data_IF_396032006154
#
_entry.id   IF_396032006154
#
_cell.length_a   1.000
_cell.length_b   1.000
_cell.length_c   1.000
_cell.angle_alpha   90.00
_cell.angle_beta   90.00
_cell.angle_gamma   90.00
#
_symmetry.space_group_name_H-M   'P 1'
#
loop_
_entity.id
_entity.type
_entity.pdbx_description
1 polymer ?
#
# COMPACT_ATOMS: atom_id res chain seq x y z
N UNK A 1 -15.59 46.82 19.67
CA UNK A 1 -14.09 45.73 19.60
C UNK A 1 -14.55 44.43 20.20
N UNK A 2 -15.27 43.78 18.69
CA UNK A 2 -16.06 42.74 18.77
C UNK A 2 -15.43 41.16 17.71
N UNK A 3 -14.63 41.82 16.61
CA UNK A 3 -13.94 40.99 15.25
C UNK A 3 -13.41 39.44 15.41
N UNK A 4 -12.60 39.89 17.02
CA UNK A 4 -11.77 38.78 17.85
C UNK A 4 -12.50 37.31 17.66
N UNK A 5 -13.64 37.48 17.96
CA UNK A 5 -14.52 36.06 18.68
C UNK A 5 -15.10 35.20 17.33
N UNK A 6 -15.86 35.90 16.39
CA UNK A 6 -15.97 35.88 15.06
C UNK A 6 -14.67 35.02 14.58
N UNK A 7 -13.42 35.43 14.21
CA UNK A 7 -12.11 34.96 13.96
C UNK A 7 -11.64 33.68 14.22
N UNK A 8 -11.88 33.71 15.79
CA UNK A 8 -11.61 32.46 16.68
C UNK A 8 -12.90 31.00 16.42
N UNK A 9 -13.44 31.22 15.82
CA UNK A 9 -15.15 30.51 15.77
C UNK A 9 -14.86 29.68 14.49
N UNK A 10 -14.71 30.47 13.71
CA UNK A 10 -14.12 30.36 11.90
C UNK A 10 -12.98 29.17 11.70
N UNK A 11 -11.91 29.74 13.09
CA UNK A 11 -10.52 29.04 12.47
C UNK A 11 -10.72 27.52 13.37
N UNK A 12 -11.49 27.28 14.50
CA UNK A 12 -11.91 25.85 15.12
C UNK A 12 -12.57 24.88 14.04
N UNK A 13 -13.80 26.14 13.72
CA UNK A 13 -14.61 24.91 12.26
C UNK A 13 -13.68 24.38 11.55
N UNK A 14 -12.66 25.38 10.41
CA UNK A 14 -11.92 25.13 9.60
C UNK A 14 -10.86 23.82 10.21
N UNK A 15 -11.01 24.14 11.19
CA UNK A 15 -9.53 22.95 11.88
C UNK A 15 -10.39 21.59 12.12
N UNK A 16 -11.41 21.22 12.32
CA UNK A 16 -12.55 20.17 13.01
C UNK A 16 -13.15 19.82 11.70
N UNK A 17 -13.30 20.23 10.87
CA UNK A 17 -13.64 20.11 9.51
C UNK A 17 -12.24 19.26 8.34
N UNK A 18 -11.24 19.61 8.47
CA UNK A 18 -9.98 19.26 8.01
C UNK A 18 -9.58 17.86 8.54
N UNK A 19 -9.95 18.13 10.21
CA UNK A 19 -9.49 16.32 11.41
C UNK A 19 -10.80 15.80 10.30
N UNK A 20 -11.89 16.14 10.49
CA UNK A 20 -12.92 15.16 9.76
C UNK A 20 -12.61 14.55 8.36
N UNK A 21 -12.31 15.19 7.47
CA UNK A 21 -11.97 15.26 6.22
C UNK A 21 -10.61 13.95 6.29
N UNK A 22 -9.46 14.09 7.00
CA UNK A 22 -8.13 12.82 7.27
C UNK A 22 -8.75 11.85 7.54
N UNK A 23 -10.05 12.03 8.71
CA UNK A 23 -10.70 10.68 9.28
C UNK A 23 -11.42 9.99 8.34
N UNK A 24 -12.48 10.53 7.36
CA UNK A 24 -13.03 9.57 6.01
C UNK A 24 -12.02 9.67 5.04
N UNK A 25 -10.96 10.65 4.37
CA UNK A 25 -10.56 9.91 3.43
C UNK A 25 -8.98 9.02 3.66
N UNK A 26 -8.02 8.89 4.98
CA UNK A 26 -6.90 8.16 5.15
C UNK A 26 -7.66 6.58 4.84
N UNK A 27 -8.30 6.34 5.69
CA UNK A 27 -8.80 4.82 4.75
C UNK A 27 -8.78 4.35 3.26
N UNK A 28 -9.17 5.86 2.59
CA UNK A 28 -9.00 5.45 1.18
C UNK A 28 -7.34 5.71 0.33
N UNK A 29 -6.39 5.97 1.16
CA UNK A 29 -5.11 6.43 0.65
C UNK A 29 -4.48 5.05 0.35
N UNK A 30 -4.63 3.90 1.06
CA UNK A 30 -4.10 2.88 0.48
C UNK A 30 -4.74 2.29 -0.55
N UNK A 31 -6.00 2.55 -0.71
CA UNK A 31 -6.89 1.78 -2.50
C UNK A 31 -5.91 3.28 -3.37
N UNK A 32 -5.63 4.04 -3.24
CA UNK A 32 -5.80 5.09 -3.69
C UNK A 32 -3.73 5.24 -4.37
N UNK A 33 -2.96 4.22 -3.65
CA UNK A 33 -1.55 4.15 -3.79
C UNK A 33 -1.78 2.75 -4.54
N UNK A 34 -2.76 2.12 -4.27
CA UNK A 34 -2.31 1.27 -5.30
C UNK A 34 -3.30 0.77 -7.00
N UNK A 35 -3.83 2.27 -6.84
CA UNK A 35 -4.70 2.52 -8.32
C UNK A 35 -6.26 2.44 -8.54
N UNK A 36 -6.79 1.59 -7.13
CA UNK A 36 -8.07 1.10 -7.02
C UNK A 36 -9.05 1.60 -6.84
N UNK A 37 -8.95 3.35 -6.62
CA UNK A 37 -9.78 4.23 -6.85
C UNK A 37 -10.21 4.31 -8.35
N UNK A 38 -11.40 5.10 -8.52
CA UNK A 38 -12.02 5.18 -10.00
C UNK A 38 -12.65 6.39 -9.33
N UNK A 39 -13.50 7.26 -10.64
CA UNK A 39 -13.85 8.52 -10.41
C UNK A 39 -14.02 9.50 -9.94
N UNK A 40 -15.13 9.98 -9.07
CA UNK A 40 -15.16 11.07 -8.02
C UNK A 40 -14.16 10.54 -6.57
N UNK A 41 -14.05 9.59 -6.22
CA UNK A 41 -12.81 8.99 -5.15
C UNK A 41 -11.46 9.17 -5.43
N UNK A 42 -11.19 9.33 -6.39
CA UNK A 42 -10.17 9.16 -6.73
C UNK A 42 -9.59 10.78 -6.82
N UNK A 43 -10.27 11.26 -7.43
CA UNK A 43 -9.98 13.27 -7.63
C UNK A 43 -9.96 13.70 -6.00
N UNK A 44 -10.78 13.29 -5.11
CA UNK A 44 -11.19 13.81 -3.74
C UNK A 44 -10.19 13.14 -3.29
N UNK A 45 -9.53 12.10 -3.62
CA UNK A 45 -8.30 11.50 -2.66
C UNK A 45 -7.24 12.21 -3.21
N UNK A 46 -6.68 12.30 -4.47
CA UNK A 46 -6.07 13.10 -4.73
C UNK A 46 -5.72 14.02 -4.37
N UNK A 47 -6.76 15.30 -4.45
CA UNK A 47 -6.83 16.79 -4.21
C UNK A 47 -6.48 16.87 -2.34
N UNK A 48 -7.34 16.03 -1.31
CA UNK A 48 -6.53 15.61 0.45
C UNK A 48 -5.39 15.54 0.07
N UNK A 49 -4.60 14.59 -0.42
CA UNK A 49 -3.16 13.98 -0.64
C UNK A 49 -1.96 15.41 -0.73
N UNK A 50 -2.84 16.09 -1.58
CA UNK A 50 -2.20 17.63 -1.98
C UNK A 50 -1.89 18.47 -0.78
N UNK A 51 -2.73 18.60 -0.39
CA UNK A 51 -3.13 19.09 1.16
C UNK A 51 -2.92 19.52 2.22
N UNK A 52 -2.75 17.50 2.51
CA UNK A 52 -2.51 17.30 4.08
C UNK A 52 -1.16 16.82 4.29
N UNK A 53 -0.24 16.87 5.60
CA UNK A 53 0.86 16.47 5.60
C UNK A 53 1.31 15.11 5.61
N UNK A 54 0.14 14.61 6.68
CA UNK A 54 -0.29 13.34 7.08
C UNK A 54 -0.22 12.13 6.23
N UNK A 55 -1.57 12.57 4.92
CA UNK A 55 -1.76 11.72 4.38
C UNK A 55 -0.79 11.86 2.97
N UNK A 56 -0.34 12.70 2.64
CA UNK A 56 1.25 12.60 2.13
C UNK A 56 2.21 11.73 1.58
N UNK A 57 2.56 12.01 3.42
CA UNK A 57 3.67 10.86 4.00
C UNK A 57 3.43 9.51 3.97
N UNK A 58 2.24 9.18 4.49
CA UNK A 58 1.43 8.12 4.02
C UNK A 58 1.47 7.13 2.63
N UNK A 59 0.97 8.04 1.97
CA UNK A 59 1.37 8.07 0.63
C UNK A 59 2.38 7.75 -0.08
N UNK A 60 3.43 8.48 0.28
CA UNK A 60 5.21 8.29 0.34
C UNK A 60 5.37 6.35 0.73
N UNK A 61 4.84 6.53 1.97
CA UNK A 61 5.98 5.46 2.62
C UNK A 61 4.85 3.86 1.90
N UNK A 62 3.82 4.02 1.69
CA UNK A 62 2.95 3.04 0.69
C UNK A 62 3.49 2.79 -0.42
N UNK A 63 4.05 3.73 -1.32
CA UNK A 63 4.41 4.05 -2.67
C UNK A 63 6.10 3.31 -2.15
N UNK A 64 7.04 3.45 -1.48
CA UNK A 64 8.19 2.93 -1.27
C UNK A 64 8.22 1.65 -1.12
N UNK A 65 7.34 1.73 0.39
CA UNK A 65 7.18 -0.37 0.10
C UNK A 65 6.64 -0.68 -1.48
N UNK A 66 5.57 -0.31 -1.92
CA UNK A 66 5.20 -0.97 -3.19
C UNK A 66 6.58 -1.64 -3.89
N UNK A 67 7.30 -0.34 -4.62
CA UNK A 67 8.62 -0.26 -5.07
C UNK A 67 9.70 -0.83 -4.37
N UNK A 68 9.96 -1.21 -3.34
CA UNK A 68 10.72 -2.67 -2.82
C UNK A 68 10.44 -3.81 -2.98
N UNK A 69 9.07 -4.09 -2.72
CA UNK A 69 8.61 -4.85 -3.16
C UNK A 69 9.15 -5.70 -4.66
N UNK A 70 8.78 -4.89 -5.64
CA UNK A 70 9.01 -5.00 -7.23
C UNK A 70 9.99 -5.01 -7.79
N UNK A 71 10.63 -4.31 -6.63
CA UNK A 71 12.39 -4.03 -7.05
C UNK A 71 13.50 -5.04 -6.41
N UNK A 72 12.66 -5.91 -5.99
CA UNK A 72 13.40 -7.05 -5.67
C UNK A 72 13.05 -8.32 -6.34
N UNK A 73 13.00 -8.73 -7.14
CA UNK A 73 13.00 -9.68 -8.41
C UNK A 73 13.26 -11.27 -7.99
N UNK A 74 14.56 -10.87 -7.18
CA UNK A 74 15.14 -12.56 -6.63
C UNK A 74 14.18 -13.38 -5.10
N UNK A 75 13.19 -12.87 -4.99
CA UNK A 75 12.47 -13.02 -4.07
C UNK A 75 10.76 -13.39 -4.95
N UNK A 76 11.18 -13.99 -6.34
CA UNK A 76 9.97 -15.09 -6.53
C UNK A 76 9.78 -16.10 -6.12
N UNK A 77 8.71 -16.32 -5.59
CA UNK A 77 8.66 -17.78 -5.05
C UNK A 77 9.31 -18.80 -6.24
N UNK A 78 10.09 -19.81 -5.52
CA UNK A 78 10.35 -21.24 -6.25
C UNK A 78 9.24 -21.17 -7.36
N UNK A 79 9.23 -21.64 -8.66
CA UNK A 79 8.48 -22.22 -9.60
C UNK A 79 7.92 -23.43 -9.60
N UNK A 80 6.79 -23.11 -9.70
CA UNK A 80 5.93 -24.56 -9.65
C UNK A 80 6.61 -26.31 -10.26
N UNK A 81 6.76 -25.51 -11.50
CA UNK A 81 8.31 -26.53 -12.27
C UNK A 81 9.21 -26.93 -11.69
N UNK A 82 9.86 -25.77 -11.37
CA UNK A 82 11.11 -26.39 -10.34
C UNK A 82 11.07 -27.11 -9.21
N UNK A 83 9.77 -27.01 -8.30
CA UNK A 83 9.63 -27.83 -6.87
C UNK A 83 8.93 -28.95 -7.69
N UNK A 84 8.23 -29.01 -9.09
CA UNK A 84 8.07 -30.52 -9.38
C UNK A 84 9.13 -31.18 -9.65
N UNK A 85 9.85 -30.23 -10.61
CA UNK A 85 11.53 -31.29 -10.94
C UNK A 85 12.27 -31.48 -10.04
N UNK A 86 12.47 -30.62 -8.35
CA UNK A 86 13.29 -31.10 -7.35
C UNK A 86 12.71 -32.65 -6.79
N UNK A 87 11.04 -32.52 -6.62
CA UNK A 87 10.74 -33.66 -6.36
C UNK A 87 10.45 -34.86 -7.05
N UNK A 88 10.87 -34.77 -8.30
CA UNK A 88 10.77 -35.96 -9.35
C UNK A 88 12.36 -36.43 -9.23
N UNK A 89 13.15 -35.96 -8.95
CA UNK A 89 14.70 -36.17 -8.68
C UNK A 89 14.77 -36.77 -7.68
N UNK A 90 14.13 -36.16 -6.43
CA UNK A 90 14.24 -37.21 -5.18
C UNK A 90 13.95 -38.26 -4.67
N UNK A 91 12.22 -38.59 -5.98
CA UNK A 91 11.90 -40.07 -6.34
C UNK A 91 12.87 -40.89 -7.02
N UNK A 92 13.07 -40.27 -7.70
CA UNK A 92 14.11 -41.30 -8.46
C UNK A 92 15.61 -41.80 -7.44
N UNK A 93 15.91 -40.82 -6.56
CA UNK A 93 17.30 -40.91 -6.04
C UNK A 93 16.26 -42.11 -4.80
N UNK A 94 15.03 -42.20 -4.71
CA UNK A 94 14.86 -42.81 -3.51
C UNK A 94 14.47 -44.42 -3.97
N UNK A 95 14.23 -44.20 -5.37
CA UNK A 95 13.51 -45.71 -5.71
C UNK A 95 14.43 -46.01 -6.49
N UNK A 96 15.40 -45.59 -6.38
CA UNK A 96 16.74 -46.25 -7.43
C UNK A 96 17.66 -47.64 -6.78
N UNK A 97 17.36 -48.56 -7.31
CA UNK A 97 18.42 -49.32 -6.80
C UNK A 97 19.59 -49.39 -6.61
N UNK A 98 20.27 -50.25 -5.64
CA UNK A 98 21.66 -49.91 -5.57
C UNK A 98 22.61 -50.57 -6.90
N UNK A 99 23.12 -49.54 -7.35
CA UNK A 99 24.10 -49.66 -8.70
C UNK A 99 25.36 -50.62 -8.23
N UNK A 100 24.97 -52.10 -7.54
CA UNK A 100 25.86 -52.48 -7.13
C UNK A 100 25.44 -54.15 -6.50
N UNK A 101 25.94 -54.81 -7.02
CA UNK A 101 25.21 -56.76 -6.68
C UNK A 101 25.96 -57.38 -8.07
#
# INVERSE_FOLDING_TARGET
>A
MTKLSASKSCRLWAECRERLRHLRLRGAVGAYADGQLTGARHTRVAAHVACCWTCSGELLALRLIKASVHGHPHRAPTSLAEVRIRRFADHVARTAPPIGG
#
